data_IF_372388051642
#
_entry.id   IF_372388051642
#
_cell.length_a   1.000
_cell.length_b   1.000
_cell.length_c   1.000
_cell.angle_alpha   90.00
_cell.angle_beta   90.00
_cell.angle_gamma   90.00
#
_symmetry.space_group_name_H-M   'P 1'
#
loop_
_entity.id
_entity.type
_entity.pdbx_description
1 polymer ?
#
# COMPACT_ATOMS: atom_id res chain seq x y z
N UNK A 1 -0.92 -15.02 -11.41
CA UNK A 1 -0.94 -15.35 -13.00
C UNK A 1 -2.21 -14.93 -13.79
N UNK A 2 -2.19 -14.24 -14.39
CA UNK A 2 -3.24 -13.99 -15.22
C UNK A 2 -4.08 -15.64 -15.78
N UNK A 3 -4.76 -16.11 -15.10
CA UNK A 3 -5.36 -17.54 -15.95
C UNK A 3 -5.63 -17.73 -17.51
N UNK A 4 -5.12 -18.47 -18.43
CA UNK A 4 -5.23 -18.54 -19.56
C UNK A 4 -6.81 -18.49 -20.19
N UNK A 5 -7.77 -17.94 -19.50
CA UNK A 5 -8.93 -17.86 -20.02
C UNK A 5 -9.34 -16.13 -19.75
N UNK A 6 -9.12 -15.53 -18.69
CA UNK A 6 -8.91 -13.68 -18.71
C UNK A 6 -8.18 -13.45 -19.76
N UNK A 7 -6.68 -14.02 -20.17
CA UNK A 7 -6.05 -13.53 -21.06
C UNK A 7 -6.38 -13.69 -22.20
N UNK A 8 -7.09 -15.03 -22.45
CA UNK A 8 -7.95 -15.10 -24.24
C UNK A 8 -8.77 -14.25 -24.26
N UNK A 9 -9.92 -13.72 -23.17
CA UNK A 9 -10.92 -13.02 -23.17
C UNK A 9 -10.28 -11.48 -23.42
N UNK A 10 -9.42 -11.32 -22.83
CA UNK A 10 -8.72 -9.64 -22.79
C UNK A 10 -7.98 -9.10 -24.54
N UNK A 11 -7.56 -10.58 -24.45
CA UNK A 11 -6.75 -9.93 -26.32
C UNK A 11 -8.29 -10.23 -27.24
N UNK A 12 -9.30 -10.48 -27.38
CA UNK A 12 -10.75 -10.82 -27.44
C UNK A 12 -11.12 -9.46 -27.54
N UNK A 13 -11.15 -8.65 -26.66
CA UNK A 13 -11.80 -7.92 -26.09
C UNK A 13 -10.60 -6.39 -26.37
N UNK A 14 -9.26 -6.61 -26.35
CA UNK A 14 -8.30 -5.54 -27.26
C UNK A 14 -9.33 -5.54 -29.32
N UNK A 15 -9.29 -6.67 -29.83
CA UNK A 15 -9.79 -7.02 -31.13
C UNK A 15 -10.66 -5.86 -31.48
N UNK A 16 -12.00 -6.24 -30.57
CA UNK A 16 -12.88 -5.73 -30.86
C UNK A 16 -13.02 -4.33 -30.46
N UNK A 17 -12.39 -3.85 -29.49
CA UNK A 17 -12.01 -1.92 -29.52
C UNK A 17 -11.51 -1.85 -30.53
N UNK A 18 -10.21 -2.68 -31.03
CA UNK A 18 -9.90 -1.99 -32.20
C UNK A 18 -10.46 -1.97 -33.96
N UNK A 19 -11.53 -3.13 -33.49
CA UNK A 19 -12.87 -3.01 -35.00
C UNK A 19 -13.25 -1.95 -34.82
N UNK A 20 -13.44 -1.30 -33.19
CA UNK A 20 -14.51 -0.10 -33.39
C UNK A 20 -13.81 1.84 -33.27
N UNK A 21 -12.59 1.05 -33.85
CA UNK A 21 -11.87 2.63 -34.07
C UNK A 21 -11.28 3.10 -32.78
N UNK A 22 -11.15 2.61 -31.84
CA UNK A 22 -10.54 2.50 -30.10
C UNK A 22 -8.89 2.40 -30.19
N UNK A 23 -7.85 3.02 -30.00
CA UNK A 23 -6.63 3.13 -30.22
C UNK A 23 -6.18 3.54 -28.15
N UNK A 24 -4.69 2.99 -28.02
CA UNK A 24 -4.44 3.16 -27.03
C UNK A 24 -5.20 2.13 -26.04
N UNK A 25 -5.31 1.11 -26.49
CA UNK A 25 -6.21 0.53 -25.65
C UNK A 25 -5.36 -0.25 -24.44
N UNK A 26 -5.50 -0.10 -23.40
CA UNK A 26 -5.07 -0.52 -22.04
C UNK A 26 -5.70 -1.39 -21.11
N UNK A 27 -5.60 -2.38 -20.33
CA UNK A 27 -6.04 -3.25 -19.23
C UNK A 27 -4.96 -3.19 -18.03
N UNK A 28 -5.43 -2.89 -17.08
CA UNK A 28 -4.66 -2.93 -15.90
C UNK A 28 -6.14 -4.20 -15.09
N UNK A 29 -5.41 -5.12 -14.69
CA UNK A 29 -5.68 -6.39 -13.75
C UNK A 29 -5.11 -6.29 -12.64
N UNK A 30 -6.14 -6.08 -11.56
CA UNK A 30 -5.45 -6.40 -9.99
C UNK A 30 -6.63 -7.44 -9.26
N UNK A 31 -5.43 -8.47 -9.48
CA UNK A 31 -5.90 -9.61 -8.11
C UNK A 31 -6.15 -9.08 -7.00
N UNK A 32 -6.91 -9.49 -5.79
CA UNK A 32 -6.48 -9.65 -4.52
C UNK A 32 -6.98 -10.87 -3.44
N UNK A 33 -6.23 -11.10 -3.16
CA UNK A 33 -6.45 -12.05 -2.11
C UNK A 33 -6.24 -11.55 -0.68
N UNK A 34 -6.67 -12.28 0.34
CA UNK A 34 -6.94 -11.98 1.80
C UNK A 34 -7.42 -13.11 2.24
N UNK A 35 -6.64 -13.38 3.44
CA UNK A 35 -7.01 -14.26 4.54
C UNK A 35 -6.78 -13.88 6.13
N UNK A 36 -7.69 -13.65 6.63
CA UNK A 36 -7.83 -13.26 8.45
C UNK A 36 -8.00 -14.54 9.05
N UNK A 37 -7.49 -14.22 10.52
CA UNK A 37 -7.86 -15.39 11.12
C UNK A 37 -8.15 -14.41 12.70
N UNK A 38 -8.57 -14.57 13.41
CA UNK A 38 -8.53 -13.75 14.71
C UNK A 38 -9.24 -14.61 15.51
N UNK A 39 -9.46 -13.93 16.99
CA UNK A 39 -9.61 -14.40 18.52
C UNK A 39 -10.74 -12.63 18.47
N UNK A 40 -11.91 -13.23 19.24
CA UNK A 40 -12.28 -12.16 20.14
C UNK A 40 -12.86 -12.94 21.34
N UNK A 41 -12.44 -11.94 22.76
CA UNK A 41 -13.28 -11.98 23.86
C UNK A 41 -12.68 -13.70 24.16
N UNK A 42 -13.59 -14.28 24.88
CA UNK A 42 -13.36 -15.71 25.71
C UNK A 42 -14.09 -16.41 24.45
N UNK A 43 -14.58 -16.37 23.39
CA UNK A 43 -15.14 -17.77 22.89
C UNK A 43 -15.39 -17.45 21.34
N UNK A 44 -15.22 -16.22 20.54
CA UNK A 44 -15.69 -15.90 19.34
C UNK A 44 -13.90 -16.00 18.69
N UNK A 45 -14.06 -16.66 17.53
CA UNK A 45 -12.78 -16.88 16.23
C UNK A 45 -13.86 -16.45 14.90
N UNK A 46 -13.17 -15.85 14.14
CA UNK A 46 -13.72 -15.66 13.12
C UNK A 46 -12.22 -16.15 12.11
N UNK A 47 -12.58 -16.59 10.41
CA UNK A 47 -12.22 -16.94 9.94
C UNK A 47 -12.61 -16.78 8.67
N UNK A 48 -12.21 -15.57 7.89
CA UNK A 48 -12.41 -15.33 6.57
C UNK A 48 -11.09 -15.06 5.59
N UNK A 49 -12.02 -15.40 4.52
CA UNK A 49 -10.99 -15.80 2.86
C UNK A 49 -11.54 -14.78 2.03
N UNK A 50 -11.37 -14.26 1.30
CA UNK A 50 -11.55 -13.16 0.25
C UNK A 50 -10.68 -13.07 -0.75
N UNK A 51 -11.39 -12.98 -2.39
CA UNK A 51 -10.71 -13.02 -3.71
C UNK A 51 -11.66 -12.09 -4.45
N UNK A 52 -10.89 -11.22 -4.72
CA UNK A 52 -11.64 -10.06 -5.63
C UNK A 52 -10.35 -9.57 -6.71
N UNK A 53 -11.45 -9.32 -7.93
CA UNK A 53 -10.41 -8.71 -8.65
C UNK A 53 -11.35 -7.35 -9.70
N UNK A 54 -10.44 -6.95 -9.88
CA UNK A 54 -11.09 -5.71 -10.50
C UNK A 54 -10.05 -4.79 -11.83
N UNK A 55 -11.37 -5.18 -12.75
CA UNK A 55 -10.41 -4.97 -14.09
C UNK A 55 -10.79 -2.82 -14.61
N UNK A 56 -9.38 -2.57 -14.53
CA UNK A 56 -9.74 -1.29 -15.45
C UNK A 56 -9.30 -1.42 -16.89
N UNK A 57 -9.89 -0.51 -17.57
CA UNK A 57 -9.62 -0.64 -19.15
C UNK A 57 -10.06 0.84 -19.38
N UNK A 58 -9.09 1.20 -20.04
CA UNK A 58 -8.63 2.48 -20.42
C UNK A 58 -8.91 2.06 -22.05
N UNK A 59 -9.11 3.46 -23.46
CA UNK A 59 -8.96 3.45 -24.47
C UNK A 59 -9.04 5.45 -24.76
N UNK A 60 -8.55 5.18 -26.35
CA UNK A 60 -8.72 6.34 -26.84
C UNK A 60 -9.61 6.36 -28.10
N UNK A 61 -10.37 7.28 -28.85
CA UNK A 61 -11.19 7.44 -29.58
C UNK A 61 -11.49 9.23 -30.09
N UNK A 62 -11.19 9.59 -30.99
CA UNK A 62 -11.52 10.64 -31.34
C UNK A 62 -10.83 11.59 -30.69
N UNK A 63 -9.39 11.63 -30.25
CA UNK A 63 -8.93 12.70 -29.61
C UNK A 63 -9.39 12.87 -27.42
N UNK A 64 -10.40 11.72 -27.84
CA UNK A 64 -10.54 11.87 -25.84
C UNK A 64 -10.20 10.31 -25.40
N UNK A 65 -9.78 10.25 -24.28
CA UNK A 65 -9.84 9.25 -23.56
C UNK A 65 -10.72 9.07 -22.52
N UNK A 66 -11.58 7.20 -22.79
CA UNK A 66 -12.23 6.74 -21.67
C UNK A 66 -11.41 5.93 -20.75
N UNK A 67 -12.65 5.39 -19.58
CA UNK A 67 -11.82 4.91 -18.80
C UNK A 67 -13.55 3.92 -18.11
N UNK A 68 -12.96 2.51 -18.02
CA UNK A 68 -14.10 1.95 -17.24
C UNK A 68 -13.37 1.22 -16.48
N UNK A 69 -14.53 0.76 -15.20
CA UNK A 69 -13.77 -0.24 -14.38
C UNK A 69 -14.98 -1.77 -14.23
N UNK A 70 -14.77 -2.65 -13.93
CA UNK A 70 -15.76 -3.63 -14.08
C UNK A 70 -14.66 -4.84 -13.07
N UNK A 71 -15.80 -5.74 -12.04
CA UNK A 71 -15.59 -6.68 -11.25
C UNK A 71 -14.89 -8.19 -11.78
N UNK A 72 -15.54 -8.03 -12.67
CA UNK A 72 -15.97 -9.50 -13.84
C UNK A 72 -15.54 -8.91 -15.46
N UNK A 73 -14.83 -9.36 -16.55
CA UNK A 73 -14.50 -8.92 -17.78
C UNK A 73 -16.13 -8.69 -18.57
N UNK A 74 -16.24 -7.51 -19.29
CA UNK A 74 -17.36 -7.33 -19.59
C UNK A 74 -17.82 -8.04 -21.42
N UNK A 75 -18.97 -7.82 -21.43
CA UNK A 75 -19.05 -8.61 -23.09
C UNK A 75 -18.51 -7.42 -23.55
N UNK A 76 -18.05 -7.30 -25.10
CA UNK A 76 -17.26 -5.49 -26.41
C UNK A 76 -18.39 -4.96 -26.70
N UNK A 77 -19.98 -5.20 -26.49
CA UNK A 77 -20.99 -4.16 -26.68
C UNK A 77 -21.02 -3.22 -25.28
N UNK A 78 -21.23 -3.63 -24.05
CA UNK A 78 -21.19 -3.21 -23.04
C UNK A 78 -19.71 -2.20 -22.70
N UNK A 79 -18.92 -2.98 -22.87
CA UNK A 79 -17.58 -2.49 -23.20
C UNK A 79 -17.09 -1.13 -23.49
N UNK A 80 -17.63 -0.90 -25.41
CA UNK A 80 -17.37 0.13 -25.87
C UNK A 80 -18.88 1.24 -25.41
N UNK A 81 -19.95 0.88 -25.14
CA UNK A 81 -20.54 1.47 -24.91
C UNK A 81 -20.43 2.37 -23.38
N UNK A 82 -20.02 1.66 -22.28
CA UNK A 82 -19.48 2.22 -21.09
C UNK A 82 -18.41 3.55 -22.05
N UNK A 83 -16.90 3.23 -22.24
CA UNK A 83 -16.34 3.83 -22.60
C UNK A 83 -16.96 5.01 -23.12
N UNK A 84 -17.88 4.93 -24.40
CA UNK A 84 -18.22 6.19 -24.78
C UNK A 84 -19.02 7.07 -24.04
N UNK A 85 -19.84 6.62 -23.27
CA UNK A 85 -20.33 7.60 -22.23
C UNK A 85 -19.30 8.03 -21.41
N UNK A 86 -18.58 7.35 -20.93
CA UNK A 86 -17.54 8.02 -20.12
C UNK A 86 -16.72 9.25 -21.03
N UNK A 87 -15.84 8.92 -22.44
CA UNK A 87 -15.77 9.56 -22.57
C UNK A 87 -17.05 11.26 -23.42
N UNK A 88 -18.29 11.18 -23.28
CA UNK A 88 -18.96 12.09 -23.60
C UNK A 88 -19.42 12.68 -22.14
N UNK A 89 -19.59 12.39 -21.05
CA UNK A 89 -19.27 13.20 -20.07
C UNK A 89 -18.24 13.56 -19.09
N UNK A 90 -16.95 13.32 -19.40
CA UNK A 90 -15.97 13.49 -18.66
C UNK A 90 -14.49 14.13 -19.69
N UNK A 91 -14.71 13.81 -20.95
CA UNK A 91 -14.43 14.56 -22.10
C UNK A 91 -12.64 15.10 -21.88
N UNK A 92 -11.98 14.57 -21.06
CA UNK A 92 -10.70 14.41 -21.33
C UNK A 92 -10.06 14.61 -23.05
N UNK A 93 -9.34 15.85 -22.86
CA UNK A 93 -8.42 15.39 -24.38
C UNK A 93 -7.21 14.46 -24.36
N UNK A 94 -7.20 13.55 -25.21
CA UNK A 94 -6.14 12.98 -25.15
C UNK A 94 -4.87 13.47 -26.10
N UNK A 95 -4.07 14.38 -25.72
CA UNK A 95 -2.64 14.44 -26.49
C UNK A 95 -1.80 13.32 -26.41
N UNK A 96 -1.41 13.07 -27.35
CA UNK A 96 -0.20 11.70 -27.80
C UNK A 96 0.96 11.75 -27.43
N UNK A 97 0.71 11.04 -25.84
CA UNK A 97 2.45 11.33 -25.56
C UNK A 97 2.85 10.68 -26.60
N UNK A 98 4.43 11.08 -27.29
CA UNK A 98 5.35 10.67 -27.77
C UNK A 98 6.17 10.21 -26.21
N UNK A 99 5.72 8.57 -26.18
CA UNK A 99 6.77 7.94 -25.21
C UNK A 99 7.84 7.53 -26.05
N UNK A 100 8.73 8.49 -25.84
CA UNK A 100 10.44 8.08 -26.22
C UNK A 100 11.24 7.42 -25.61
N UNK A 101 10.14 6.55 -24.55
CA UNK A 101 10.70 5.79 -23.37
C UNK A 101 11.37 4.40 -23.55
N UNK A 102 12.23 4.22 -24.59
CA UNK A 102 13.00 3.18 -24.90
C UNK A 102 13.28 2.22 -23.36
N UNK A 103 12.91 2.53 -22.13
CA UNK A 103 13.32 2.18 -20.93
C UNK A 103 12.17 1.47 -20.34
N UNK A 104 11.48 1.29 -20.95
CA UNK A 104 10.21 0.14 -20.61
C UNK A 104 10.08 -1.36 -20.77
N UNK A 105 11.52 -1.85 -21.54
CA UNK A 105 11.57 -3.39 -21.76
C UNK A 105 12.35 -4.24 -20.34
N UNK A 106 12.05 -3.39 -19.59
CA UNK A 106 12.22 -4.10 -18.12
C UNK A 106 10.89 -4.86 -17.44
N UNK A 107 10.37 -5.93 -18.21
CA UNK A 107 9.45 -6.83 -17.99
C UNK A 107 9.70 -7.64 -16.82
N UNK A 108 9.14 -7.37 -16.15
CA UNK A 108 9.79 -8.03 -14.60
C UNK A 108 9.64 -9.70 -15.00
N UNK A 109 10.32 -10.39 -15.29
CA UNK A 109 10.04 -12.16 -15.43
C UNK A 109 9.44 -12.56 -14.70
N UNK A 110 8.23 -13.45 -15.12
CA UNK A 110 7.73 -14.44 -13.96
C UNK A 110 7.91 -15.25 -13.06
N UNK A 111 9.52 -15.33 -13.52
CA UNK A 111 10.05 -15.84 -12.39
C UNK A 111 10.43 -15.50 -11.04
N UNK A 112 10.19 -14.18 -11.29
CA UNK A 112 11.08 -13.45 -9.35
C UNK A 112 9.45 -12.46 -8.81
N UNK A 113 8.45 -13.81 -9.19
CA UNK A 113 7.81 -13.42 -8.05
C UNK A 113 7.45 -13.86 -6.71
N UNK A 114 7.95 -12.96 -5.57
CA UNK A 114 7.68 -13.47 -4.55
C UNK A 114 6.66 -14.55 -3.87
N UNK A 115 7.28 -15.70 -4.05
CA UNK A 115 6.50 -16.71 -3.66
C UNK A 115 5.56 -16.59 -2.31
N UNK A 116 4.38 -16.19 -2.34
CA UNK A 116 3.71 -15.68 -0.72
C UNK A 116 3.35 -16.88 -0.27
N UNK A 117 3.44 -17.07 0.69
CA UNK A 117 3.36 -18.39 1.74
C UNK A 117 2.24 -18.27 2.07
N UNK A 118 1.39 -18.63 2.45
CA UNK A 118 -0.43 -18.89 2.87
C UNK A 118 -0.45 -19.49 3.80
N UNK A 119 -0.15 -19.05 5.40
CA UNK A 119 -0.56 -20.12 6.28
C UNK A 119 -2.02 -20.60 6.47
N UNK A 120 -2.31 -21.78 7.34
CA UNK A 120 -3.79 -22.25 7.04
C UNK A 120 -4.13 -21.72 8.38
N UNK A 121 -5.95 -21.83 8.47
CA UNK A 121 -6.14 -21.01 9.79
C UNK A 121 -6.15 -21.81 11.15
N UNK A 122 -5.94 -22.75 11.24
CA UNK A 122 -5.40 -23.82 12.02
C UNK A 122 -4.65 -23.63 12.81
N UNK A 123 -3.61 -23.68 12.14
CA UNK A 123 -2.00 -23.07 12.63
C UNK A 123 -1.75 -22.02 13.34
N UNK A 124 -2.56 -21.17 12.61
CA UNK A 124 -2.95 -19.43 12.98
C UNK A 124 -3.85 -19.49 13.87
N UNK A 125 -4.96 -20.07 14.40
CA UNK A 125 -5.66 -20.51 15.09
C UNK A 125 -5.12 -20.48 16.83
N UNK A 126 -4.39 -21.80 16.78
CA UNK A 126 -3.58 -22.24 17.57
C UNK A 126 -2.68 -21.26 18.10
N UNK A 127 -2.02 -20.51 17.41
CA UNK A 127 -0.98 -19.41 18.02
C UNK A 127 -1.22 -18.36 18.78
N UNK A 128 -2.59 -17.62 17.76
CA UNK A 128 -3.22 -16.82 18.53
C UNK A 128 -4.64 -16.99 19.90
N UNK A 129 -4.79 -18.34 19.72
CA UNK A 129 -5.34 -18.80 21.13
C UNK A 129 -4.06 -18.74 22.59
N UNK A 130 -3.06 -19.38 22.14
CA UNK A 130 -1.84 -19.31 22.93
C UNK A 130 -1.42 -17.69 23.25
N UNK A 131 -1.47 -16.84 22.32
CA UNK A 131 -1.35 -15.46 22.71
C UNK A 131 -2.34 -14.78 23.27
N UNK A 132 -3.29 -15.07 22.91
CA UNK A 132 -4.30 -14.55 23.69
C UNK A 132 -4.31 -14.77 25.46
N UNK A 133 -3.98 -16.74 25.67
CA UNK A 133 -3.91 -16.98 27.06
C UNK A 133 -2.94 -15.96 28.01
N UNK A 134 -1.60 -16.23 26.92
CA UNK A 134 -0.70 -15.10 27.86
C UNK A 134 -0.97 -14.34 27.95
N UNK A 135 -1.57 -13.03 26.76
CA UNK A 135 -2.13 -11.38 27.30
C UNK A 135 -2.87 -11.55 28.95
N UNK A 136 -4.10 -12.47 28.95
CA UNK A 136 -4.50 -12.84 30.03
C UNK A 136 -3.61 -12.82 31.62
N UNK A 137 -2.72 -13.61 31.08
CA UNK A 137 -1.87 -13.53 32.31
C UNK A 137 -1.31 -12.21 32.94
N UNK A 138 -0.87 -11.16 32.22
CA UNK A 138 -1.18 -9.53 32.71
C UNK A 138 -2.35 -9.32 33.52
N UNK A 139 -1.92 -9.01 34.66
CA UNK A 139 -2.73 -8.32 35.87
C UNK A 139 -3.21 -7.19 34.98
N UNK A 140 -5.16 -6.78 35.69
CA UNK A 140 -5.86 -5.87 35.47
C UNK A 140 -6.00 -6.37 33.46
N UNK A 141 -6.08 -7.25 32.32
CA UNK A 141 -6.54 -7.09 31.62
C UNK A 141 -7.71 -8.04 31.56
N UNK A 142 -8.83 -7.02 31.19
CA UNK A 142 -9.65 -7.40 31.18
C UNK A 142 -10.55 -8.11 29.96
N UNK A 143 -10.26 -7.94 29.00
CA UNK A 143 -10.86 -8.26 27.54
C UNK A 143 -9.38 -7.77 26.65
N UNK A 144 -9.28 -9.02 26.05
CA UNK A 144 -8.78 -9.33 24.61
C UNK A 144 -10.19 -9.04 23.50
N UNK A 145 -10.05 -7.61 22.88
CA UNK A 145 -10.97 -7.15 22.07
C UNK A 145 -10.87 -8.07 20.59
N UNK A 146 -9.45 -7.85 20.36
CA UNK A 146 -9.02 -7.81 18.70
C UNK A 146 -7.68 -8.93 19.03
N UNK A 147 -7.17 -10.11 18.61
CA UNK A 147 -6.14 -10.51 18.37
C UNK A 147 -6.19 -11.43 16.65
N UNK A 148 -5.33 -10.98 15.81
CA UNK A 148 -5.83 -11.19 14.75
C UNK A 148 -4.54 -11.82 13.77
N UNK A 149 -4.33 -12.07 12.72
CA UNK A 149 -3.04 -12.25 11.47
C UNK A 149 -4.19 -11.76 10.37
N UNK A 150 -3.46 -11.01 9.84
CA UNK A 150 -3.88 -11.13 8.18
C UNK A 150 -2.41 -11.25 6.91
N UNK A 151 -3.19 -12.08 6.25
CA UNK A 151 -2.13 -12.73 5.18
C UNK A 151 -2.94 -11.77 3.62
N UNK A 152 -1.99 -11.09 3.25
CA UNK A 152 -2.64 -10.01 2.15
C UNK A 152 -2.07 -10.24 0.97
N UNK A 153 -2.00 -10.65 -0.44
CA UNK A 153 -1.76 -10.89 -1.93
C UNK A 153 -2.29 -10.00 -2.79
N UNK A 154 -1.51 -8.72 -3.37
CA UNK A 154 -2.09 -8.13 -4.42
C UNK A 154 -1.20 -8.23 -5.53
N UNK A 155 -1.70 -8.44 -7.08
CA UNK A 155 -1.20 -9.11 -8.33
C UNK A 155 -1.60 -8.30 -9.07
N UNK A 156 -0.99 -7.05 -9.56
CA UNK A 156 -1.12 -6.69 -10.70
C UNK A 156 -0.39 -6.68 -12.24
N UNK A 157 -1.48 -6.98 -13.34
CA UNK A 157 -0.98 -7.42 -14.71
C UNK A 157 -1.55 -5.89 -14.93
N UNK A 158 -0.51 -5.33 -16.29
CA UNK A 158 -1.00 -4.10 -17.14
C UNK A 158 -0.27 -4.89 -18.07
N UNK A 159 -1.94 -4.51 -19.30
CA UNK A 159 -1.42 -5.51 -20.52
C UNK A 159 -1.88 -3.54 -21.72
N UNK A 160 -0.52 -2.58 -22.01
CA UNK A 160 -0.90 -1.94 -22.70
C UNK A 160 -0.63 -1.64 -24.44
N UNK A 161 -0.53 -0.81 -24.87
CA UNK A 161 -0.72 -0.55 -26.59
C UNK A 161 0.77 -1.55 -26.98
N UNK A 162 0.54 -2.00 -27.75
CA UNK A 162 1.33 -2.68 -28.85
C UNK A 162 2.13 -3.86 -27.24
N UNK A 163 3.16 -4.10 -27.07
CA UNK A 163 3.93 -5.57 -26.34
C UNK A 163 3.88 -4.65 -25.00
N UNK A 164 3.86 -3.86 -24.76
CA UNK A 164 4.25 -2.98 -23.31
C UNK A 164 3.10 -4.18 -21.97
N UNK A 165 4.04 -4.66 -21.98
CA UNK A 165 3.25 -5.82 -20.76
C UNK A 165 4.06 -5.81 -19.64
N UNK A 166 3.62 -5.20 -18.49
CA UNK A 166 4.65 -5.84 -16.91
C UNK A 166 3.40 -6.14 -16.04
N UNK A 167 3.99 -7.20 -14.92
CA UNK A 167 3.26 -7.36 -13.76
C UNK A 167 4.44 -7.19 -12.51
N UNK A 168 3.34 -7.04 -11.75
CA UNK A 168 4.28 -6.94 -9.93
C UNK A 168 3.54 -7.30 -8.90
N UNK A 169 3.61 -7.58 -8.12
CA UNK A 169 2.57 -8.22 -6.84
C UNK A 169 3.59 -7.95 -5.59
N UNK A 170 2.64 -7.36 -4.60
CA UNK A 170 2.62 -7.11 -3.01
C UNK A 170 2.17 -8.00 -2.18
N UNK A 171 2.50 -8.07 -0.81
CA UNK A 171 1.68 -9.04 0.04
C UNK A 171 2.39 -8.75 0.97
N UNK A 172 1.98 -9.03 2.18
CA UNK A 172 2.24 -8.87 3.31
C UNK A 172 1.30 -9.78 4.33
N UNK A 173 2.08 -9.90 5.93
CA UNK A 173 1.33 -10.83 7.05
C UNK A 173 1.65 -9.69 7.69
N UNK A 174 0.61 -9.16 8.27
CA UNK A 174 0.33 -8.38 9.66
C UNK A 174 -0.53 -9.30 11.04
N UNK A 175 0.23 -8.87 12.14
CA UNK A 175 -0.30 -9.34 13.74
C UNK A 175 -0.91 -7.88 14.06
N UNK A 176 -2.25 -7.38 14.88
CA UNK A 176 -3.03 -7.07 15.07
C UNK A 176 -3.57 -7.59 16.46
N UNK A 177 -2.84 -6.61 17.07
CA UNK A 177 -4.08 -6.92 18.82
C UNK A 177 -4.72 -5.58 19.17
N UNK A 178 -6.11 -5.98 19.57
CA UNK A 178 -6.88 -4.31 20.95
C UNK A 178 -7.20 -5.07 21.76
N UNK A 179 -6.83 -4.71 22.86
CA UNK A 179 -6.82 -5.32 24.76
C UNK A 179 -7.04 -4.03 25.56
N UNK A 180 -7.78 -4.40 26.27
CA UNK A 180 -8.61 -3.19 27.34
C UNK A 180 -7.92 -4.13 28.96
N UNK A 181 -7.69 -2.97 29.49
CA UNK A 181 -7.34 -3.72 30.90
C UNK A 181 -8.30 -2.41 31.54
N UNK A 182 -8.85 -2.89 33.20
CA UNK A 182 -9.85 -2.32 34.19
C UNK A 182 -9.08 -2.48 35.61
N UNK A 183 -9.06 -1.80 36.20
CA UNK A 183 -9.16 -1.94 37.54
C UNK A 183 -9.89 -0.69 38.42
N UNK A 184 -10.36 -0.90 39.42
CA UNK A 184 -11.14 0.17 40.23
C UNK A 184 -11.98 0.83 39.33
N UNK A 185 -12.79 0.17 38.16
CA UNK A 185 -14.07 1.57 37.64
C UNK A 185 -12.86 1.78 36.93
N UNK A 186 -11.91 2.11 36.66
CA UNK A 186 -11.08 2.77 35.47
C UNK A 186 -10.70 1.81 34.22
N UNK A 187 -10.64 2.42 33.15
CA UNK A 187 -10.46 1.38 32.02
C UNK A 187 -9.14 2.10 31.02
N UNK A 188 -8.47 1.24 30.31
CA UNK A 188 -7.64 1.59 29.49
C UNK A 188 -7.67 0.61 28.23
N UNK A 189 -7.30 1.17 27.17
CA UNK A 189 -6.91 0.50 26.10
C UNK A 189 -5.83 0.55 25.46
N UNK A 190 -5.15 -0.17 24.71
CA UNK A 190 -3.67 -0.28 24.24
C UNK A 190 -4.11 -1.11 22.77
N UNK A 191 -3.83 -0.69 21.52
CA UNK A 191 -3.24 -1.15 20.19
C UNK A 191 -1.78 -1.51 19.76
N UNK A 192 -1.80 -2.50 19.48
CA UNK A 192 -0.65 -3.01 18.81
C UNK A 192 -0.98 -3.57 17.73
N UNK A 193 0.22 -3.02 16.44
CA UNK A 193 0.47 -3.87 15.42
C UNK A 193 1.53 -3.85 15.15
N UNK A 194 1.75 -4.67 14.05
CA UNK A 194 3.30 -5.51 13.21
C UNK A 194 3.33 -6.24 12.21
N UNK A 195 3.86 -5.58 10.99
CA UNK A 195 4.09 -6.46 9.60
C UNK A 195 5.10 -7.69 10.02
N UNK A 196 5.25 -9.27 9.43
CA UNK A 196 6.28 -9.89 9.92
C UNK A 196 6.43 -10.54 8.11
N UNK A 197 7.41 -11.06 8.03
CA UNK A 197 7.79 -11.92 6.98
C UNK A 197 7.08 -12.88 7.07
N UNK A 198 6.75 -13.58 8.65
CA UNK A 198 6.22 -14.98 8.79
C UNK A 198 5.38 -15.02 10.04
N UNK A 199 4.67 -15.92 10.03
CA UNK A 199 4.14 -16.09 11.49
C UNK A 199 5.07 -16.97 12.32
N UNK A 200 6.22 -16.82 12.95
CA UNK A 200 7.11 -17.13 13.74
C UNK A 200 6.40 -17.40 15.22
N UNK A 201 6.57 -18.24 15.89
CA UNK A 201 5.75 -19.17 16.82
C UNK A 201 5.34 -18.41 18.24
N UNK A 202 6.37 -16.96 18.27
CA UNK A 202 6.58 -16.58 19.77
C UNK A 202 5.89 -14.86 19.23
N UNK A 203 5.70 -14.52 17.66
CA UNK A 203 5.59 -13.28 17.40
C UNK A 203 4.21 -12.83 17.96
N UNK A 204 2.78 -13.44 17.73
CA UNK A 204 1.85 -13.37 18.46
C UNK A 204 1.40 -12.85 19.62
N UNK A 205 2.31 -13.72 20.37
CA UNK A 205 2.37 -14.00 22.31
C UNK A 205 3.28 -12.57 22.19
N UNK A 206 4.17 -12.87 21.85
CA UNK A 206 4.91 -10.73 22.22
C UNK A 206 4.44 -9.75 21.55
N UNK A 207 3.56 -9.47 20.75
CA UNK A 207 2.82 -8.73 20.28
C UNK A 207 1.28 -8.40 21.08
N UNK A 208 0.96 -9.58 21.85
CA UNK A 208 -0.61 -9.39 22.62
C UNK A 208 0.30 -9.27 24.13
N UNK A 209 1.24 -9.47 24.31
CA UNK A 209 2.17 -9.25 25.87
C UNK A 209 2.17 -7.65 25.60
N UNK A 210 2.98 -7.02 24.72
CA UNK A 210 3.29 -6.00 24.95
C UNK A 210 2.18 -5.31 24.69
N UNK A 211 1.07 -5.29 24.06
CA UNK A 211 -0.37 -4.45 24.14
C UNK A 211 -0.84 -4.41 25.30
N UNK A 212 -0.92 -5.99 26.13
CA UNK A 212 -1.48 -6.03 27.39
C UNK A 212 -0.29 -5.06 28.36
N UNK A 213 0.34 -4.77 28.20
CA UNK A 213 1.25 -3.90 29.51
C UNK A 213 1.26 -2.37 29.40
N UNK A 214 0.88 -2.27 27.14
CA UNK A 214 0.46 -0.82 27.37
C UNK A 214 -0.95 -0.71 28.14
N UNK A 215 -1.89 -1.22 27.97
CA UNK A 215 -3.52 -0.86 28.14
C UNK A 215 -2.45 -1.19 29.73
N UNK A 216 -2.21 -1.56 30.77
CA UNK A 216 -2.06 -1.84 31.72
C UNK A 216 -1.17 -0.55 32.48
N UNK A 217 -0.47 -0.44 31.28
CA UNK A 217 0.28 1.16 32.27
C UNK A 217 -0.86 2.47 32.10
N UNK A 218 -1.57 2.51 30.88
CA UNK A 218 -2.35 3.29 31.13
C UNK A 218 -3.30 3.59 32.57
N UNK A 219 -3.96 2.55 32.91
CA UNK A 219 -4.21 2.73 34.08
C UNK A 219 -3.86 3.63 35.43
N UNK A 220 -4.90 4.65 35.74
CA UNK A 220 -4.59 5.55 36.83
C UNK A 220 -3.63 6.86 36.00
N UNK A 221 -3.42 7.12 34.69
CA UNK A 221 -2.89 7.70 33.86
C UNK A 221 -3.56 9.10 34.38
N UNK A 222 -2.34 10.41 34.51
CA UNK A 222 -3.23 11.40 34.87
C UNK A 222 -2.62 12.88 33.88
N UNK A 223 -3.20 13.60 33.39
CA UNK A 223 -2.77 14.47 32.63
C UNK A 223 -1.62 15.17 33.50
N UNK A 224 -0.55 15.81 32.65
CA UNK A 224 0.86 16.30 33.22
C UNK A 224 0.50 17.56 32.91
N UNK A 225 1.04 18.46 33.63
CA UNK A 225 1.46 19.71 34.13
C UNK A 225 1.91 20.09 32.50
N UNK A 226 1.48 21.32 32.43
CA UNK A 226 2.22 22.23 31.04
C UNK A 226 4.03 22.16 31.23
N UNK A 227 4.78 22.47 30.51
CA UNK A 227 5.85 22.24 30.28
C UNK A 227 6.70 21.76 29.07
N UNK A 228 8.14 21.96 29.75
CA UNK A 228 9.20 21.28 28.44
C UNK A 228 9.63 19.92 29.13
N UNK A 229 9.61 18.96 28.34
CA UNK A 229 9.72 17.88 28.71
C UNK A 229 10.78 17.11 27.78
N UNK A 230 11.62 16.06 28.59
CA UNK A 230 12.60 15.15 27.36
C UNK A 230 11.80 14.43 27.33
N UNK A 231 11.33 13.91 25.31
CA UNK A 231 10.31 12.82 25.00
C UNK A 231 11.09 11.70 24.77
N UNK A 232 10.94 10.47 24.80
CA UNK A 232 11.14 9.02 24.00
C UNK A 232 10.17 9.02 23.46
N UNK A 233 9.74 8.70 22.50
CA UNK A 233 9.10 8.06 21.46
C UNK A 233 8.84 6.95 21.28
N UNK A 234 8.26 6.09 21.10
CA UNK A 234 8.22 5.08 20.79
C UNK A 234 8.25 4.81 19.54
N UNK A 235 8.32 3.85 18.65
CA UNK A 235 8.93 3.48 17.46
C UNK A 235 7.28 3.33 16.66
N UNK A 236 6.48 3.17 17.33
CA UNK A 236 4.98 3.06 16.42
C UNK A 236 4.87 4.03 16.58
N UNK A 237 4.75 5.24 17.57
CA UNK A 237 4.19 6.80 17.21
C UNK A 237 4.99 7.36 16.53
N UNK A 238 6.26 6.85 16.77
CA UNK A 238 7.40 8.20 15.25
C UNK A 238 6.91 7.64 14.12
N UNK A 239 6.62 6.18 13.52
CA UNK A 239 6.19 6.05 12.58
C UNK A 239 5.16 6.62 12.47
N UNK A 240 3.71 6.57 12.85
CA UNK A 240 2.64 7.35 12.71
C UNK A 240 3.02 8.94 12.46
N UNK A 241 3.60 9.82 13.14
CA UNK A 241 4.21 11.02 13.14
C UNK A 241 5.13 10.96 11.77
N UNK A 242 5.92 10.49 11.04
CA UNK A 242 6.89 9.99 10.11
C UNK A 242 5.45 10.01 8.77
N UNK A 243 4.59 8.81 9.01
CA UNK A 243 3.35 9.08 8.16
C UNK A 243 2.90 10.50 7.72
N UNK A 244 2.05 11.24 9.16
CA UNK A 244 1.98 12.20 8.59
C UNK A 244 2.59 13.52 7.71
N UNK A 245 3.76 13.43 7.81
CA UNK A 245 5.02 14.44 7.52
C UNK A 245 5.19 13.87 6.43
N UNK A 246 5.43 12.68 5.40
CA UNK A 246 5.92 12.05 4.40
C UNK A 246 5.14 13.06 3.33
N UNK A 247 4.09 13.42 3.06
CA UNK A 247 3.54 13.95 1.73
C UNK A 247 4.46 15.61 1.91
N UNK A 248 5.74 15.94 2.88
CA UNK A 248 5.78 17.01 3.04
C UNK A 248 7.61 17.08 1.47
N UNK A 249 7.69 15.17 1.28
CA UNK A 249 8.37 15.17 0.49
C UNK A 249 7.83 15.26 -1.03
N UNK A 250 6.54 15.38 -1.19
CA UNK A 250 6.11 15.16 -2.75
C UNK A 250 5.78 16.62 -3.53
N UNK A 251 6.48 16.54 -4.66
CA UNK A 251 6.72 16.84 -5.59
C UNK A 251 5.37 18.41 -5.60
N UNK A 252 5.02 17.99 -6.08
CA UNK A 252 3.04 18.64 -6.34
C UNK A 252 2.97 19.78 -5.46
N UNK A 253 3.28 19.04 -3.71
CA UNK A 253 3.01 20.16 -2.69
C UNK A 253 3.93 21.13 -2.49
N UNK A 254 5.67 20.45 -2.67
CA UNK A 254 6.44 21.54 -3.44
C UNK A 254 6.32 22.92 -3.72
N UNK A 255 5.86 22.41 -5.02
CA UNK A 255 5.41 23.09 -5.74
C UNK A 255 4.42 24.01 -5.85
N UNK A 256 3.40 23.50 -5.42
CA UNK A 256 2.35 24.41 -5.21
C UNK A 256 2.65 25.42 -3.23
N UNK A 257 3.44 25.26 -3.44
CA UNK A 257 4.13 26.05 -1.66
C UNK A 257 3.24 25.72 -0.90
N UNK A 258 3.01 24.24 -0.65
CA UNK A 258 1.86 23.76 0.70
C UNK A 258 2.92 23.28 1.72
N UNK A 259 4.29 22.75 1.00
CA UNK A 259 5.08 22.05 1.93
C UNK A 259 6.48 23.11 2.56
N UNK A 260 6.49 22.94 4.09
CA UNK A 260 7.74 23.73 4.34
C UNK A 260 9.01 23.51 3.88
N UNK A 261 8.92 22.30 2.94
CA UNK A 261 10.26 21.90 1.98
C UNK A 261 10.43 22.69 0.92
N UNK A 262 9.11 23.52 0.08
CA UNK A 262 9.68 24.34 -0.90
C UNK A 262 11.03 25.27 -0.80
N UNK A 263 12.44 24.97 -1.89
CA UNK A 263 12.73 25.58 -1.81
C UNK A 263 14.18 24.96 -1.15
N UNK A 264 13.96 24.18 -0.30
CA UNK A 264 15.05 23.81 0.51
C UNK A 264 16.00 22.17 0.57
N UNK A 265 15.67 21.88 -1.13
CA UNK A 265 16.68 20.80 -1.36
C UNK A 265 17.95 21.08 -1.24
N UNK A 266 18.83 19.86 -0.66
CA UNK A 266 20.27 20.34 -0.14
C UNK A 266 20.53 20.94 0.87
N UNK A 267 19.28 21.68 1.59
CA UNK A 267 19.54 21.89 3.09
C UNK A 267 19.33 21.27 4.34
N UNK A 268 19.90 21.59 5.55
CA UNK A 268 20.43 20.85 6.77
C UNK A 268 18.13 21.64 7.42
N UNK A 269 17.81 20.41 7.25
CA UNK A 269 15.67 20.17 7.58
C UNK A 269 16.48 19.19 8.93
N UNK A 270 17.16 18.34 9.42
CA UNK A 270 17.01 17.69 10.56
C UNK A 270 18.72 17.64 11.25
N UNK A 271 18.43 17.16 12.69
CA UNK A 271 19.80 16.51 12.56
C UNK A 271 20.56 15.57 11.96
N UNK A 272 21.91 15.56 12.24
CA UNK A 272 22.95 14.92 11.83
C UNK A 272 22.19 13.94 12.23
N UNK A 273 22.28 13.19 12.77
CA UNK A 273 22.02 11.73 13.16
C UNK A 273 20.67 11.46 12.62
N UNK A 274 20.31 11.81 11.91
CA UNK A 274 18.84 12.03 11.35
C UNK A 274 18.82 10.96 9.91
N UNK A 275 18.33 9.86 9.43
CA UNK A 275 18.23 9.65 8.13
C UNK A 275 16.60 9.17 7.34
N UNK A 276 16.22 9.53 6.44
CA UNK A 276 15.13 8.97 6.06
C UNK A 276 15.17 8.24 4.83
N UNK A 277 14.66 6.97 4.42
CA UNK A 277 15.03 5.77 3.78
C UNK A 277 13.65 5.78 3.19
N UNK A 278 13.12 5.45 1.73
CA UNK A 278 12.61 4.38 1.19
C UNK A 278 13.05 3.42 0.75
N UNK A 279 12.41 2.22 1.06
CA UNK A 279 13.43 0.72 1.34
C UNK A 279 12.10 -0.11 0.43
N UNK A 280 11.82 -0.35 -0.90
CA UNK A 280 10.80 -0.92 -1.77
C UNK A 280 10.68 -2.05 -1.43
N UNK A 281 11.94 -3.01 -0.79
CA UNK A 281 11.76 -4.24 -0.82
C UNK A 281 11.74 -4.67 0.14
N UNK A 282 11.57 -3.74 1.34
CA UNK A 282 11.73 -4.35 3.23
C UNK A 282 10.50 -5.73 3.26
N UNK A 283 11.55 -6.79 3.77
CA UNK A 283 10.77 -7.79 4.17
C UNK A 283 9.82 -7.95 5.06
N UNK A 284 9.94 -6.87 5.81
CA UNK A 284 8.48 -6.93 7.20
C UNK A 284 8.32 -6.11 7.01
N UNK A 285 7.53 -4.93 5.42
CA UNK A 285 7.16 -3.81 5.11
C UNK A 285 5.82 -4.25 4.44
N UNK A 286 4.70 -3.23 4.42
CA UNK A 286 3.42 -3.15 4.01
C UNK A 286 3.51 -3.58 2.45
N UNK A 287 4.20 -2.99 1.98
CA UNK A 287 4.42 -2.30 0.36
C UNK A 287 5.67 -3.11 0.15
N UNK A 288 5.93 -4.10 -0.68
CA UNK A 288 6.50 -4.40 -1.32
C UNK A 288 6.66 -4.28 -3.18
N UNK A 289 7.16 -3.25 -3.52
CA UNK A 289 7.05 -3.04 -5.06
C UNK A 289 8.18 -2.70 -5.90
N UNK A 290 8.44 -3.30 -6.83
CA UNK A 290 9.26 -3.03 -7.75
C UNK A 290 9.34 -1.59 -9.00
N UNK A 291 8.45 -1.82 -9.57
CA UNK A 291 7.89 -0.59 -10.37
C UNK A 291 6.53 0.29 -9.69
N UNK A 292 6.31 1.09 -10.08
CA UNK A 292 4.96 1.91 -9.82
C UNK A 292 4.09 1.77 -10.66
N UNK A 293 3.03 2.37 -10.13
CA UNK A 293 1.41 2.05 -11.06
C UNK A 293 1.25 3.10 -12.49
N UNK A 294 2.87 3.77 -12.92
CA UNK A 294 3.45 4.43 -13.73
C UNK A 294 4.51 3.34 -15.04
N UNK A 295 4.91 2.47 -14.58
CA UNK A 295 5.79 1.42 -15.10
C UNK A 295 7.25 2.15 -14.57
N UNK A 296 7.52 2.79 -13.47
CA UNK A 296 8.82 3.31 -13.53
C UNK A 296 9.26 2.66 -12.46
N UNK A 297 10.64 1.66 -12.58
CA UNK A 297 11.22 1.16 -11.81
C UNK A 297 11.72 1.91 -10.33
N UNK A 298 10.60 1.49 -8.85
CA UNK A 298 10.76 1.90 -7.49
C UNK A 298 11.89 1.31 -6.95
N UNK A 299 12.75 2.59 -6.82
CA UNK A 299 14.48 2.09 -6.15
C UNK A 299 14.56 3.16 -4.69
N UNK A 300 15.55 2.29 -3.97
CA UNK A 300 15.85 2.77 -2.78
C UNK A 300 16.43 4.19 -2.73
N UNK A 301 15.79 5.10 -2.20
CA UNK A 301 16.48 6.68 -1.84
C UNK A 301 16.66 7.05 -0.86
N UNK A 302 17.16 8.02 -0.28
CA UNK A 302 17.17 8.81 1.04
C UNK A 302 16.21 9.65 0.57
N UNK A 303 15.09 10.30 1.74
CA UNK A 303 14.59 11.64 2.01
C UNK A 303 15.24 12.73 1.99
N UNK A 304 15.63 12.09 3.86
CA UNK A 304 16.90 12.47 4.27
C UNK A 304 18.25 11.61 4.52
N UNK A 305 19.13 12.40 3.97
CA UNK A 305 20.71 11.61 4.74
C UNK A 305 21.50 12.70 5.60
N UNK A 306 21.80 12.56 6.65
CA UNK A 306 22.54 13.00 7.77
C UNK A 306 22.18 14.29 8.15
N UNK A 307 20.24 14.74 7.92
CA UNK A 307 19.85 15.67 8.38
C UNK A 307 19.36 16.75 6.95
N UNK A 308 20.11 16.14 5.60
CA UNK A 308 20.33 16.64 4.74
C UNK A 308 19.06 16.63 3.71
N UNK A 309 17.78 16.90 3.30
CA UNK A 309 17.08 17.18 2.20
C UNK A 309 17.64 16.46 1.26
N UNK A 310 17.33 15.51 0.54
CA UNK A 310 17.69 15.07 -0.84
C UNK A 310 17.20 14.49 -1.86
N UNK A 311 15.89 14.18 -1.54
CA UNK A 311 15.15 13.87 -2.45
C UNK A 311 13.59 13.95 -2.54
N UNK A 312 13.41 14.61 -3.40
CA UNK A 312 11.22 14.97 -3.61
C UNK A 312 10.89 14.05 -4.23
N UNK A 313 9.83 13.05 -4.07
CA UNK A 313 9.23 12.17 -4.85
C UNK A 313 8.07 13.20 -5.75
N UNK A 314 8.40 12.06 -6.66
CA UNK A 314 7.82 12.92 -8.08
C UNK A 314 7.65 11.64 -9.35
N UNK A 315 5.77 11.58 -9.38
CA UNK A 315 5.15 10.85 -10.89
C UNK A 315 5.37 11.06 -11.73
N UNK A 316 5.46 10.70 -12.90
CA UNK A 316 6.17 10.54 -14.23
C UNK A 316 5.46 11.83 -14.33
N UNK A 317 4.37 12.23 -14.55
CA UNK A 317 3.74 13.16 -15.38
C UNK A 317 4.38 14.59 -14.44
N UNK A 318 4.06 14.89 -13.15
CA UNK A 318 4.98 15.86 -12.45
C UNK A 318 6.36 16.05 -13.39
N UNK A 319 6.94 14.74 -13.24
CA UNK A 319 8.60 15.05 -13.91
C UNK A 319 9.20 15.70 -14.89
N UNK A 320 7.69 15.16 -15.69
CA UNK A 320 7.66 15.91 -17.36
C UNK A 320 7.84 17.50 -17.27
N UNK A 321 6.69 18.10 -16.23
CA UNK A 321 6.64 19.45 -15.95
C UNK A 321 7.88 19.78 -15.41
N UNK A 322 8.28 19.06 -14.40
CA UNK A 322 9.61 19.51 -13.49
C UNK A 322 10.84 19.55 -14.76
N UNK A 323 11.05 18.58 -15.88
CA UNK A 323 11.97 18.38 -16.44
C UNK A 323 12.91 17.46 -15.86
N UNK A 324 12.57 16.81 -14.73
CA UNK A 324 13.50 16.14 -14.06
C UNK A 324 13.32 14.51 -14.37
N UNK A 325 13.54 13.23 -13.98
CA UNK A 325 13.74 11.91 -13.69
C UNK A 325 12.45 11.66 -12.92
N UNK A 326 11.59 10.78 -13.41
CA UNK A 326 10.57 10.63 -12.35
C UNK A 326 11.26 9.56 -11.26
N UNK A 327 11.01 9.45 -9.69
CA UNK A 327 11.37 8.48 -8.50
C UNK A 327 11.06 7.40 -8.81
N UNK A 328 9.69 6.88 -9.27
CA UNK A 328 8.92 5.57 -8.77
C UNK A 328 8.10 5.52 -7.97
N UNK A 329 7.26 6.60 -8.31
CA UNK A 329 6.63 7.18 -6.86
C UNK A 329 5.35 7.41 -7.30
N UNK A 330 4.39 7.03 -8.50
CA UNK A 330 3.67 6.90 -9.07
C UNK A 330 2.34 6.06 -8.73
N UNK A 331 1.45 6.23 -7.84
CA UNK A 331 0.87 5.26 -7.02
C UNK A 331 -0.55 5.37 -7.10
N UNK A 332 -1.77 4.65 -7.60
CA UNK A 332 -2.98 4.64 -7.10
C UNK A 332 -3.56 3.87 -5.72
N UNK A 333 -4.17 4.86 -5.11
CA UNK A 333 -4.26 4.45 -3.80
C UNK A 333 -5.83 3.50 -3.70
N UNK A 334 -6.05 2.77 -4.78
CA UNK A 334 -7.21 2.36 -5.46
C UNK A 334 -7.09 2.19 -6.70
N UNK A 335 -7.29 0.49 -7.74
CA UNK A 335 -7.90 0.78 -8.99
C UNK A 335 -8.13 1.46 -9.76
N UNK A 336 -9.48 2.24 -9.13
CA UNK A 336 -10.59 3.06 -9.67
C UNK A 336 -9.50 4.64 -9.33
N UNK A 337 -8.58 5.00 -8.62
CA UNK A 337 -8.24 6.33 -8.47
C UNK A 337 -6.82 6.68 -9.22
N UNK A 338 -7.23 7.75 -10.07
CA UNK A 338 -6.21 8.34 -10.46
C UNK A 338 -4.33 8.47 -10.20
N UNK A 339 -3.49 8.27 -10.68
CA UNK A 339 -2.37 8.09 -9.98
C UNK A 339 -1.62 9.43 -8.92
N UNK A 340 -1.34 9.39 -8.23
CA UNK A 340 -0.71 10.14 -7.21
C UNK A 340 0.67 9.90 -6.91
N UNK A 341 1.03 11.27 -6.05
CA UNK A 341 2.37 10.82 -5.57
C UNK A 341 2.30 10.04 -4.03
N UNK A 342 2.70 8.63 -4.29
CA UNK A 342 2.86 7.83 -2.81
C UNK A 342 4.60 7.41 -2.49
N UNK A 343 4.47 6.81 -1.64
CA UNK A 343 5.66 6.08 -1.30
C UNK A 343 5.98 4.90 -0.63
N UNK A 344 6.47 3.94 -1.03
CA UNK A 344 6.95 2.08 -0.31
C UNK A 344 7.27 2.52 1.02
N UNK A 345 8.14 1.69 1.53
CA UNK A 345 8.71 1.87 3.34
C UNK A 345 9.40 2.46 3.24
N UNK A 346 9.44 3.03 4.49
CA UNK A 346 10.10 4.34 5.05
C UNK A 346 10.80 4.00 6.30
N UNK A 347 12.41 3.65 6.11
CA UNK A 347 13.18 3.49 7.68
C UNK A 347 13.65 4.57 8.14
N UNK A 348 13.57 5.01 9.21
CA UNK A 348 14.21 6.09 10.02
C UNK A 348 15.74 5.76 10.79
N UNK A 349 16.46 6.12 10.43
CA UNK A 349 17.59 5.97 10.56
C UNK A 349 18.49 6.80 11.74
#
# INVERSE_FOLDING_TARGET
>A
MLDCREQKTIEKLSEELEKAGYTHISFQVVHTKSRTTSVRGHKSVKKQDSEDAVYVIEAAHDGKKGKSYWTALPGAEDLITMLRENMESLGEKYEEDVDNSENSKESCGEDEIVQFMWENHETVMKKLAEAKEEAYQVPNIDLVDYLGYEQYLEEIYVLGPGDKRFMDATGYHSLRADLKAEKDGQASYARGCCYVSELADDSAKKLACETAKEARAGLGAEPIASGQYPVILKNSVMAELLEAYIPAFYADRIKNERSALAGREGDKIASANVSLKEVPDLKEGRVCRRIDDEGIPVKEKYLIKEGIFKTKLVNKELAKKLKIEPTGNGFKQSPKSDVEIGITNVILQ
#
